data_IF_358570618546
#
_entry.id   IF_358570618546
#
_cell.length_a   1.000
_cell.length_b   1.000
_cell.length_c   1.000
_cell.angle_alpha   90.00
_cell.angle_beta   90.00
_cell.angle_gamma   90.00
#
_symmetry.space_group_name_H-M   'P 1'
#
loop_
_entity.id
_entity.type
_entity.pdbx_description
1 polymer ?
#
# COMPACT_ATOMS: atom_id res chain seq x y z
N UNK A 1 -2.89 18.31 1.20
CA UNK A 1 -2.24 17.17 0.57
C UNK A 1 -2.43 16.59 -0.59
N UNK A 2 -3.25 17.48 -1.65
CA UNK A 2 -4.08 17.08 -2.98
C UNK A 2 -2.02 17.66 -4.01
N UNK A 3 -1.37 18.75 -3.10
CA UNK A 3 -0.35 18.81 -3.82
C UNK A 3 1.14 18.04 -4.17
N UNK A 4 1.08 17.52 -2.51
CA UNK A 4 2.26 16.77 -2.58
C UNK A 4 2.24 15.19 -3.57
N UNK A 5 0.84 14.59 -3.30
CA UNK A 5 0.55 13.41 -4.58
C UNK A 5 0.86 13.95 -6.05
N UNK A 6 0.24 15.28 -6.46
CA UNK A 6 0.60 15.41 -7.82
C UNK A 6 2.55 15.75 -8.00
N UNK A 7 2.74 16.16 -6.95
CA UNK A 7 4.40 16.33 -7.88
C UNK A 7 5.42 15.03 -7.36
N UNK A 8 4.36 14.09 -6.71
CA UNK A 8 4.87 12.68 -6.08
C UNK A 8 5.28 11.87 -7.84
N UNK A 9 4.01 12.06 -8.09
CA UNK A 9 3.39 11.50 -9.43
C UNK A 9 4.39 12.18 -10.63
N UNK A 10 4.62 13.15 -10.86
CA UNK A 10 5.12 13.78 -11.91
C UNK A 10 6.83 13.34 -11.55
N UNK A 11 7.38 13.54 -10.32
CA UNK A 11 8.82 13.24 -10.06
C UNK A 11 9.12 11.70 -10.51
N UNK A 12 7.71 10.65 -10.38
CA UNK A 12 8.20 8.92 -10.64
C UNK A 12 8.22 8.92 -12.14
N UNK A 13 7.14 10.26 -12.82
CA UNK A 13 6.98 9.89 -14.29
C UNK A 13 8.04 10.32 -15.08
N UNK A 14 8.78 11.49 -14.92
CA UNK A 14 9.80 12.33 -15.62
C UNK A 14 11.10 12.13 -14.85
N UNK A 15 11.70 11.42 -13.90
CA UNK A 15 12.94 11.41 -13.27
C UNK A 15 13.43 10.40 -13.81
N UNK A 16 13.06 9.37 -14.14
CA UNK A 16 13.68 8.18 -14.47
C UNK A 16 13.89 8.72 -16.04
N UNK A 17 13.41 8.92 -17.41
CA UNK A 17 13.55 9.44 -18.47
C UNK A 17 14.66 10.42 -18.24
N UNK A 18 14.79 11.30 -17.45
CA UNK A 18 15.32 12.42 -17.55
C UNK A 18 17.09 11.99 -17.11
N UNK A 19 17.44 11.23 -15.84
CA UNK A 19 18.24 10.76 -15.41
C UNK A 19 18.90 9.80 -16.48
N UNK A 20 18.01 8.48 -17.55
CA UNK A 20 18.56 7.97 -18.55
C UNK A 20 19.37 8.82 -19.86
N UNK A 21 18.52 9.96 -19.75
CA UNK A 21 18.68 11.05 -20.82
C UNK A 21 20.28 11.39 -20.26
N UNK A 22 20.73 11.96 -19.66
CA UNK A 22 21.70 12.23 -18.65
C UNK A 22 22.94 11.48 -18.68
N UNK A 23 22.98 10.01 -18.46
CA UNK A 23 23.48 9.34 -18.46
C UNK A 23 24.10 8.94 -20.24
N UNK A 24 23.08 9.00 -20.39
CA UNK A 24 23.60 9.00 -22.50
C UNK A 24 24.42 10.43 -23.09
N UNK A 25 24.05 11.29 -22.52
CA UNK A 25 24.44 12.40 -22.83
C UNK A 25 26.29 12.28 -22.45
N UNK A 26 26.40 12.04 -20.99
CA UNK A 26 27.51 11.53 -20.22
C UNK A 26 28.52 10.66 -20.97
N UNK A 27 27.76 9.99 -21.66
CA UNK A 27 28.51 9.07 -22.14
C UNK A 27 29.43 9.48 -23.71
N UNK A 28 28.29 9.98 -24.39
CA UNK A 28 28.61 10.75 -25.53
C UNK A 28 29.95 11.83 -25.12
N UNK A 29 29.33 12.65 -24.02
CA UNK A 29 30.46 13.56 -23.98
C UNK A 29 32.02 13.22 -23.77
N UNK A 30 32.31 12.17 -22.73
CA UNK A 30 33.23 11.47 -22.14
C UNK A 30 33.84 10.38 -23.05
N UNK A 31 33.13 10.39 -24.35
CA UNK A 31 33.58 9.46 -25.24
C UNK A 31 34.17 8.21 -24.70
N UNK A 32 33.01 7.51 -23.70
CA UNK A 32 33.06 6.12 -22.75
C UNK A 32 32.86 5.25 -24.02
N UNK A 33 34.08 4.31 -23.68
CA UNK A 33 33.73 3.17 -24.29
C UNK A 33 33.41 1.54 -22.94
N UNK A 34 32.12 1.52 -22.72
CA UNK A 34 32.32 0.39 -22.00
C UNK A 34 32.82 -0.93 -21.79
N UNK A 35 33.36 -1.10 -23.67
CA UNK A 35 34.02 -2.22 -23.25
C UNK A 35 35.40 -1.90 -22.92
N UNK A 36 35.86 -1.73 -21.93
CA UNK A 36 37.50 -1.06 -21.94
C UNK A 36 37.08 -0.82 -20.37
N UNK A 37 35.71 -0.90 -19.65
CA UNK A 37 35.57 -1.25 -18.26
C UNK A 37 35.97 -2.15 -17.53
N UNK A 38 36.84 -1.87 -16.41
CA UNK A 38 37.86 -2.67 -15.37
C UNK A 38 36.82 -2.87 -14.43
N UNK A 39 36.83 -4.20 -14.21
CA UNK A 39 35.90 -5.47 -13.27
C UNK A 39 36.89 -6.13 -12.44
N UNK A 40 36.58 -6.82 -11.41
CA UNK A 40 37.21 -7.12 -10.04
C UNK A 40 38.02 -6.63 -9.16
N UNK A 41 38.39 -7.67 -7.99
CA UNK A 41 39.42 -6.94 -7.14
C UNK A 41 40.76 -6.83 -7.35
N UNK A 42 41.41 -5.67 -6.65
CA UNK A 42 42.47 -5.15 -7.13
C UNK A 42 42.77 -4.93 -8.58
N UNK A 43 41.71 -4.19 -8.89
CA UNK A 43 42.00 -3.47 -10.52
C UNK A 43 41.32 -1.90 -9.92
N UNK A 44 42.06 -0.59 -10.37
CA UNK A 44 41.79 0.72 -10.52
C UNK A 44 41.16 0.67 -11.48
N UNK A 45 39.68 1.32 -11.24
CA UNK A 45 38.37 1.82 -11.94
C UNK A 45 38.77 3.44 -12.39
N UNK A 46 38.87 3.51 -13.57
CA UNK A 46 39.05 4.92 -14.07
C UNK A 46 38.01 5.94 -13.00
N UNK A 47 38.20 7.41 -13.11
CA UNK A 47 36.88 8.29 -12.04
C UNK A 47 35.63 8.14 -12.97
N UNK A 48 35.85 7.93 -14.32
CA UNK A 48 34.48 8.52 -15.62
C UNK A 48 33.82 7.18 -15.47
N UNK A 49 34.23 5.58 -15.66
CA UNK A 49 33.69 4.54 -15.02
C UNK A 49 33.18 4.67 -13.55
N UNK A 50 33.52 5.03 -12.37
CA UNK A 50 33.02 5.01 -11.61
C UNK A 50 31.56 6.17 -11.70
N UNK A 51 31.84 6.92 -11.98
CA UNK A 51 30.70 7.86 -12.05
C UNK A 51 29.53 7.36 -12.79
N UNK A 52 30.11 7.07 -13.96
CA UNK A 52 28.85 5.89 -14.90
C UNK A 52 28.20 4.90 -14.04
N UNK A 53 29.07 4.31 -13.34
CA UNK A 53 28.60 2.89 -12.56
C UNK A 53 27.47 3.39 -11.69
N UNK A 54 27.92 4.45 -10.79
CA UNK A 54 27.32 5.22 -10.39
C UNK A 54 25.45 5.65 -10.24
N UNK A 55 25.42 6.41 -11.59
CA UNK A 55 24.39 7.06 -11.84
C UNK A 55 23.87 6.15 -12.63
N UNK A 56 24.21 5.03 -13.28
CA UNK A 56 23.24 3.74 -13.97
C UNK A 56 22.86 3.01 -12.38
N UNK A 57 23.45 3.19 -11.19
CA UNK A 57 23.14 2.41 -10.69
C UNK A 57 21.54 2.74 -9.59
N UNK A 58 21.94 4.57 -9.60
CA UNK A 58 21.03 5.03 -9.48
C UNK A 58 19.55 5.18 -10.04
N UNK A 59 19.37 5.19 -11.68
CA UNK A 59 18.58 4.53 -12.51
C UNK A 59 17.70 3.61 -12.24
N UNK A 60 18.73 2.19 -11.76
CA UNK A 60 18.29 1.23 -11.58
C UNK A 60 17.40 0.86 -10.33
N UNK A 61 17.71 1.99 -9.67
CA UNK A 61 17.49 1.78 -7.76
C UNK A 61 16.15 2.68 -7.94
N UNK A 62 15.97 3.62 -9.07
CA UNK A 62 14.85 4.60 -8.78
C UNK A 62 13.84 3.84 -9.70
N UNK A 63 13.92 3.05 -10.90
CA UNK A 63 12.93 1.77 -11.73
C UNK A 63 12.32 1.08 -10.41
N UNK A 64 13.37 0.22 -9.72
CA UNK A 64 12.56 -0.60 -8.41
C UNK A 64 11.92 -0.04 -7.56
N UNK A 65 12.03 1.16 -7.10
CA UNK A 65 11.38 1.94 -6.24
C UNK A 65 9.98 2.22 -6.92
N UNK A 66 9.84 2.58 -8.42
CA UNK A 66 8.51 3.39 -8.97
C UNK A 66 8.08 1.66 -9.06
N UNK A 67 8.57 0.29 -9.34
CA UNK A 67 7.97 -0.29 -9.62
C UNK A 67 7.14 -0.99 -7.90
N UNK A 68 8.07 -0.35 -7.00
CA UNK A 68 7.29 -0.72 -5.69
C UNK A 68 6.53 -0.12 -5.28
N UNK A 69 6.40 1.12 -5.76
CA UNK A 69 5.18 2.48 -5.50
C UNK A 69 3.76 2.40 -6.06
N UNK A 70 4.26 1.28 -7.24
CA UNK A 70 2.97 1.00 -8.06
C UNK A 70 2.30 -0.20 -7.97
N UNK A 71 3.06 -1.22 -6.35
CA UNK A 71 2.61 -2.36 -6.56
C UNK A 71 1.83 -2.14 -4.89
N UNK A 72 2.39 -0.70 -4.09
CA UNK A 72 1.75 -0.54 -3.08
C UNK A 72 0.13 0.35 -3.45
N UNK A 73 0.13 1.13 -4.79
CA UNK A 73 -0.74 2.06 -4.85
C UNK A 73 -0.80 2.92 -3.93
N UNK A 74 -2.24 3.53 -4.28
CA UNK A 74 -2.46 5.20 -3.34
C UNK A 74 -2.58 4.98 -2.01
N UNK A 75 -3.34 3.16 -1.96
CA UNK A 75 -3.90 3.22 -0.68
C UNK A 75 -2.84 3.10 0.78
N UNK A 76 -1.73 2.26 0.05
CA UNK A 76 -1.47 1.37 0.75
C UNK A 76 0.20 2.01 0.87
N UNK A 77 0.98 1.62 2.20
CA UNK A 77 2.68 2.03 2.06
C UNK A 77 3.37 1.22 2.48
N UNK A 78 2.96 0.01 2.76
CA UNK A 78 3.52 -1.45 2.76
C UNK A 78 2.89 -2.53 1.97
N UNK A 79 3.44 -3.57 1.35
CA UNK A 79 3.21 -4.57 1.25
C UNK A 79 4.16 -5.60 1.86
N UNK A 80 3.88 -7.25 1.78
CA UNK A 80 4.59 -8.29 1.65
C UNK A 80 5.24 -8.71 0.18
N UNK A 81 6.39 -8.88 0.39
CA UNK A 81 7.34 -10.35 -0.95
C UNK A 81 6.57 -10.76 -1.18
N UNK A 82 5.86 -11.90 -0.25
CA UNK A 82 5.13 -13.00 -0.49
C UNK A 82 4.04 -13.04 -1.36
N UNK A 83 3.32 -12.17 -0.94
CA UNK A 83 1.91 -11.81 -0.87
C UNK A 83 2.06 -10.16 -1.21
N UNK A 84 1.56 -9.79 -2.92
CA UNK A 84 1.42 -8.58 -3.00
C UNK A 84 0.17 -7.54 -2.17
N UNK A 85 -0.42 -8.26 -2.51
CA UNK A 85 -2.10 -7.78 -1.82
C UNK A 85 -2.22 -7.43 -0.10
N UNK A 86 -0.81 -8.36 0.44
CA UNK A 86 -1.40 -8.05 2.08
C UNK A 86 -0.64 -6.81 2.52
N UNK A 87 -0.89 -6.42 3.11
CA UNK A 87 -0.02 -4.73 4.27
C UNK A 87 -0.26 -5.23 5.55
N UNK A 88 1.52 -4.69 5.52
CA UNK A 88 1.83 -5.24 7.38
C UNK A 88 0.49 -4.09 8.10
N UNK A 89 0.18 -5.19 9.27
CA UNK A 89 -0.29 -4.62 10.17
C UNK A 89 -0.14 -4.91 11.92
N UNK A 90 -0.12 -4.35 12.03
CA UNK A 90 -0.22 -4.66 14.07
C UNK A 90 -1.10 -6.01 14.35
N UNK A 91 -1.05 -6.57 14.48
CA UNK A 91 -2.02 -7.81 15.07
C UNK A 91 -2.28 -7.57 16.82
N UNK A 92 -3.74 -7.56 17.21
CA UNK A 92 -4.01 -6.91 18.53
C UNK A 92 -3.33 -8.19 19.28
N UNK A 93 -3.55 -9.73 19.19
CA UNK A 93 -3.09 -10.77 19.88
C UNK A 93 -1.84 -11.12 19.20
N UNK A 94 -0.50 -10.82 19.12
CA UNK A 94 0.76 -11.50 18.80
C UNK A 94 0.95 -12.14 19.16
N UNK A 95 0.89 -13.68 18.30
CA UNK A 95 1.37 -14.32 19.72
C UNK A 95 2.87 -14.65 19.90
N UNK A 96 3.63 -13.60 19.58
CA UNK A 96 5.23 -13.27 20.02
C UNK A 96 5.67 -12.40 21.41
N UNK A 97 4.33 -11.82 21.08
CA UNK A 97 4.13 -10.69 22.45
C UNK A 97 5.13 -9.54 22.40
N UNK A 98 5.58 -9.17 20.69
CA UNK A 98 6.68 -8.37 20.55
C UNK A 98 6.28 -7.19 19.38
N UNK A 99 4.80 -6.77 20.03
CA UNK A 99 4.54 -5.68 18.57
C UNK A 99 4.89 -5.71 17.29
N UNK A 100 5.46 -7.06 16.80
CA UNK A 100 5.53 -7.01 15.35
C UNK A 100 4.34 -6.73 14.21
N UNK A 101 4.92 -5.99 13.56
CA UNK A 101 3.83 -6.29 12.03
C UNK A 101 3.88 -7.32 11.10
N UNK A 102 3.02 -7.73 10.88
CA UNK A 102 2.74 -8.85 10.07
C UNK A 102 2.23 -9.11 8.95
N UNK A 103 2.26 -9.29 7.98
CA UNK A 103 1.32 -9.36 6.61
C UNK A 103 0.30 -9.78 6.66
N UNK A 104 -0.73 -8.85 7.06
CA UNK A 104 -2.48 -9.33 6.67
C UNK A 104 -3.50 -8.60 6.24
N UNK A 105 -4.71 -9.13 6.26
CA UNK A 105 -5.86 -8.92 5.93
C UNK A 105 -6.95 -8.15 7.15
N UNK A 106 -7.38 -7.11 6.75
CA UNK A 106 -8.94 -6.40 7.57
C UNK A 106 -9.82 -7.10 6.95
N UNK A 107 -10.50 -8.25 7.77
CA UNK A 107 -12.10 -9.13 7.23
C UNK A 107 -12.90 -8.11 8.45
N UNK A 108 -13.74 -8.15 7.60
CA UNK A 108 -15.10 -7.35 8.26
C UNK A 108 -16.23 -8.70 7.90
N UNK A 109 -17.69 -8.49 8.88
CA UNK A 109 -18.35 -9.54 9.11
C UNK A 109 -19.41 -8.46 9.22
N UNK A 110 -20.63 -8.39 8.53
CA UNK A 110 -22.17 -7.96 8.79
C UNK A 110 -22.60 -9.55 9.20
N UNK A 111 -23.03 -9.81 10.33
CA UNK A 111 -24.28 -10.56 10.79
C UNK A 111 -25.73 -10.52 11.27
N UNK A 112 -26.33 -10.41 10.69
CA UNK A 112 -27.99 -10.50 10.73
C UNK A 112 -28.64 -11.56 11.72
N UNK A 113 -28.87 -11.57 12.79
CA UNK A 113 -29.29 -12.82 14.02
C UNK A 113 -28.28 -13.81 13.79
N UNK A 114 -28.38 -14.66 12.93
CA UNK A 114 -27.73 -16.15 13.09
C UNK A 114 -27.02 -16.07 12.05
N UNK A 115 -27.26 -15.27 11.20
CA UNK A 115 -26.39 -15.52 9.56
C UNK A 115 -25.94 -14.38 9.34
N UNK A 116 -25.06 -14.88 8.56
CA UNK A 116 -23.49 -13.84 7.65
C UNK A 116 -24.41 -12.91 6.36
N UNK A 117 -24.17 -12.20 6.70
CA UNK A 117 -24.99 -11.29 5.53
C UNK A 117 -23.67 -10.59 4.96
N UNK A 118 -23.10 -10.42 4.89
CA UNK A 118 -21.83 -9.97 4.41
C UNK A 118 -20.30 -10.05 4.81
N UNK A 119 -19.62 -10.48 3.95
CA UNK A 119 -18.36 -9.96 4.43
C UNK A 119 -17.78 -9.46 3.16
N UNK A 120 -16.44 -8.73 3.64
CA UNK A 120 -15.88 -7.99 2.87
C UNK A 120 -14.28 -8.01 3.64
N UNK A 121 -13.28 -8.11 2.88
CA UNK A 121 -12.10 -8.41 2.87
C UNK A 121 -10.95 -7.70 2.60
N UNK A 122 -9.94 -6.55 3.20
CA UNK A 122 -9.84 -5.37 2.64
C UNK A 122 -8.12 -5.40 3.40
N UNK A 123 -7.19 -4.47 2.58
CA UNK A 123 -6.10 -4.42 3.01
C UNK A 123 -5.62 -3.17 3.34
N UNK A 124 -6.61 -2.72 4.15
CA UNK A 124 -6.71 -1.24 4.82
C UNK A 124 -6.65 -1.61 6.59
N UNK A 125 -5.69 -0.56 7.12
CA UNK A 125 -5.11 -0.93 8.57
C UNK A 125 -6.32 -0.93 9.66
N UNK A 126 -6.96 0.29 9.22
CA UNK A 126 -8.54 0.95 9.86
C UNK A 126 -9.49 0.33 9.68
N UNK A 127 -9.81 -0.13 11.21
CA UNK A 127 -11.55 -0.78 10.86
C UNK A 127 -12.31 0.10 10.05
N UNK A 128 -12.18 1.45 10.73
CA UNK A 128 -12.93 2.74 10.12
C UNK A 128 -12.70 3.05 8.50
N UNK A 129 -11.79 2.82 8.09
CA UNK A 129 -11.52 2.29 6.69
C UNK A 129 -12.59 1.50 5.75
N UNK A 130 -12.29 0.38 6.40
CA UNK A 130 -12.81 -0.84 6.23
C UNK A 130 -14.72 -0.75 6.42
N UNK A 131 -14.99 0.17 6.67
CA UNK A 131 -16.76 0.36 6.93
C UNK A 131 -16.92 0.46 5.37
N UNK A 132 -16.85 1.82 4.94
CA UNK A 132 -17.77 2.40 3.91
C UNK A 132 -17.57 1.37 2.40
N UNK A 133 -16.16 0.09 2.75
CA UNK A 133 -16.66 -0.33 1.61
C UNK A 133 -17.31 -1.78 1.57
N UNK A 134 -17.47 -2.21 3.26
CA UNK A 134 -18.23 -3.40 3.46
C UNK A 134 -20.09 -2.47 3.35
N UNK A 135 -20.29 -1.56 3.80
CA UNK A 135 -22.04 -1.52 3.28
C UNK A 135 -21.93 -0.75 2.15
N UNK A 136 -20.90 -0.82 1.34
CA UNK A 136 -21.16 -0.73 -0.32
C UNK A 136 -21.45 -2.17 -1.07
N UNK A 137 -20.53 -2.64 -0.46
CA UNK A 137 -20.60 -4.33 -1.14
C UNK A 137 -22.22 -4.86 -0.53
N UNK A 138 -22.70 -4.59 0.91
CA UNK A 138 -23.77 -4.67 1.47
C UNK A 138 -24.98 -4.42 0.57
N UNK A 139 -24.78 -2.95 0.08
CA UNK A 139 -26.07 -2.61 -0.68
C UNK A 139 -26.07 -3.27 -2.32
N UNK A 140 -24.91 -3.40 -2.80
CA UNK A 140 -24.54 -4.12 -4.11
C UNK A 140 -25.39 -5.47 -4.27
N UNK A 141 -25.27 -6.26 -2.75
CA UNK A 141 -25.44 -7.66 -2.79
C UNK A 141 -27.08 -7.31 -2.39
N UNK A 142 -27.32 -6.27 -1.56
CA UNK A 142 -29.59 -6.13 -1.27
C UNK A 142 -30.05 -5.20 -2.21
N UNK A 143 -29.17 -4.53 -2.58
CA UNK A 143 -30.13 -3.10 -3.13
C UNK A 143 -30.42 -1.92 -1.98
N UNK A 144 -30.13 -2.03 -0.92
CA UNK A 144 -30.50 -1.03 0.11
C UNK A 144 -29.45 -0.75 1.22
N UNK A 145 -29.21 0.81 1.56
CA UNK A 145 -28.24 0.45 2.56
C UNK A 145 -28.78 0.29 4.20
N UNK A 146 -28.13 0.10 4.66
CA UNK A 146 -28.89 -0.38 6.44
C UNK A 146 -29.16 0.95 7.11
N UNK A 147 -29.97 1.69 5.89
CA UNK A 147 -29.98 3.24 6.96
C UNK A 147 -31.36 3.67 7.88
N UNK A 148 -32.19 2.44 7.20
CA UNK A 148 -33.33 2.56 7.94
C UNK A 148 -33.79 2.03 9.09
N UNK A 149 -34.12 2.89 9.71
CA UNK A 149 -34.38 2.65 11.59
C UNK A 149 -34.67 1.77 12.14
N UNK A 150 -35.61 0.93 10.93
CA UNK A 150 -36.48 -0.44 11.60
C UNK A 150 -35.13 -1.95 11.61
N UNK A 151 -34.21 -1.44 10.65
CA UNK A 151 -33.48 -2.36 9.93
C UNK A 151 -32.04 -2.52 11.45
N UNK A 152 -31.78 -1.58 12.01
CA UNK A 152 -30.63 -1.66 12.94
C UNK A 152 -31.13 -2.68 13.87
N UNK A 153 -32.33 -2.68 14.30
CA UNK A 153 -32.59 -3.96 15.46
C UNK A 153 -32.33 -5.50 15.38
N UNK A 154 -32.09 -5.75 13.47
CA UNK A 154 -31.72 -7.25 13.25
C UNK A 154 -30.68 -7.01 12.69
N UNK A 155 -29.63 -6.60 12.12
CA UNK A 155 -28.13 -6.27 11.89
C UNK A 155 -27.55 -5.80 12.82
N UNK A 156 -26.44 -6.58 13.56
CA UNK A 156 -25.27 -6.74 14.02
C UNK A 156 -24.24 -6.44 12.93
N UNK A 157 -23.34 -5.54 13.22
CA UNK A 157 -21.84 -5.60 12.51
C UNK A 157 -20.80 -5.84 13.56
N UNK A 158 -20.68 -6.98 13.40
CA UNK A 158 -19.34 -7.52 13.81
C UNK A 158 -18.15 -7.75 13.77
N UNK A 159 -17.31 -6.06 13.64
CA UNK A 159 -16.29 -5.92 13.41
C UNK A 159 -15.05 -7.65 14.37
N UNK A 160 -14.43 -7.86 13.67
CA UNK A 160 -13.95 -9.38 13.98
C UNK A 160 -12.75 -8.92 15.22
N UNK A 161 -12.60 -8.03 15.11
CA UNK A 161 -11.11 -7.53 16.15
C UNK A 161 -11.60 -6.43 17.21
N UNK A 162 -12.94 -5.47 16.87
CA UNK A 162 -13.33 -4.36 17.33
C UNK A 162 -14.82 -4.16 18.33
N UNK A 163 -14.90 -5.27 19.12
CA UNK A 163 -16.96 -4.95 19.39
C UNK A 163 -16.83 -3.37 20.11
N UNK A 164 -15.50 -3.17 20.59
CA UNK A 164 -15.96 -1.47 21.65
C UNK A 164 -15.90 -0.60 21.23
N UNK A 165 -15.32 -0.68 19.93
CA UNK A 165 -15.38 0.97 19.04
C UNK A 165 -17.15 0.43 18.05
N UNK A 166 -17.17 0.42 17.58
CA UNK A 166 -18.93 0.10 17.13
C UNK A 166 -19.55 0.54 18.19
N UNK A 167 -20.02 -0.33 19.61
CA UNK A 167 -20.60 -0.45 20.66
C UNK A 167 -20.95 1.44 20.71
N UNK A 168 -20.01 2.14 20.68
CA UNK A 168 -19.71 3.62 21.41
C UNK A 168 -20.38 4.16 19.71
N UNK A 169 -20.56 3.88 18.78
CA UNK A 169 -21.11 4.47 17.62
C UNK A 169 -22.36 4.52 17.51
N UNK A 170 -23.03 3.22 17.79
CA UNK A 170 -24.08 2.66 18.05
C UNK A 170 -25.19 3.53 19.15
N UNK A 171 -24.16 3.32 20.21
CA UNK A 171 -24.69 4.44 21.35
C UNK A 171 -24.92 5.93 20.95
N UNK A 172 -24.41 6.47 20.30
CA UNK A 172 -24.37 8.01 20.12
C UNK A 172 -25.82 8.03 18.56
N UNK A 173 -25.69 6.93 18.28
CA UNK A 173 -26.85 7.12 17.23
C UNK A 173 -27.66 6.75 17.79
N UNK A 174 -28.40 5.70 18.90
CA UNK A 174 -29.43 5.38 19.55
C UNK A 174 -29.85 6.20 20.76
N UNK A 175 -29.29 7.12 21.25
CA UNK A 175 -29.50 8.70 22.34
C UNK A 175 -29.97 9.39 21.88
N UNK A 176 -29.97 9.65 20.76
CA UNK A 176 -31.16 10.95 20.07
C UNK A 176 -32.13 10.58 19.37
#
# INVERSE_FOLDING_TARGET
MHYLNTIGSLVTKYVPDYLNEIVEQLVLLWELDTSTFVYGSGKRKSKEQRHYEHLTGFCQKLQEYIEKIDICGPDRNSYSKTDKSATFMRIKTDYMGNDQLLPAYNVQIGVADEYIAVVDVNHYRSDMDCFVPLMEHFKQTYGFYVAEKEMYKDITVVVSIFISMLLAILSIITTK
#
